data_IF_738921445275
#
_entry.id   IF_738921445275
#
_cell.length_a   1.000
_cell.length_b   1.000
_cell.length_c   1.000
_cell.angle_alpha   90.00
_cell.angle_beta   90.00
_cell.angle_gamma   90.00
#
_symmetry.space_group_name_H-M   'P 1'
#
loop_
_entity.id
_entity.type
_entity.pdbx_description
1 polymer ?
#
# COMPACT_ATOMS: atom_id res chain seq x y z
N UNK A 1 -13.12 10.76 24.26
CA UNK A 1 -14.25 9.93 24.53
C UNK A 1 -13.67 8.74 24.01
N UNK A 2 -13.99 7.32 24.89
CA UNK A 2 -14.15 6.16 24.33
C UNK A 2 -15.93 4.85 24.71
N UNK A 3 -15.96 4.49 23.95
CA UNK A 3 -17.43 3.54 23.97
C UNK A 3 -16.43 2.54 25.44
N UNK A 4 -17.40 2.14 26.15
CA UNK A 4 -17.30 1.38 27.40
C UNK A 4 -18.18 0.58 27.52
N UNK A 5 -18.31 -1.01 27.65
CA UNK A 5 -19.40 -1.31 28.70
C UNK A 5 -19.83 -1.75 29.57
N UNK A 6 -21.26 -1.26 29.59
CA UNK A 6 -21.45 -1.20 31.12
C UNK A 6 -23.15 -1.58 31.40
N UNK A 7 -23.38 -2.90 32.13
CA UNK A 7 -25.11 -3.19 31.80
C UNK A 7 -25.05 -3.57 30.58
N UNK A 8 -24.65 -3.68 29.83
CA UNK A 8 -24.63 -4.52 28.50
C UNK A 8 -24.90 -3.16 27.03
N UNK A 9 -25.08 -2.07 27.82
CA UNK A 9 -24.90 -0.71 26.99
C UNK A 9 -23.70 0.27 26.89
N UNK A 10 -23.54 0.25 26.01
CA UNK A 10 -22.12 1.39 25.03
C UNK A 10 -22.51 2.34 26.11
N UNK A 11 -21.49 2.63 27.06
CA UNK A 11 -21.34 4.57 27.78
C UNK A 11 -20.17 4.92 27.29
N UNK A 12 -20.06 6.03 27.43
CA UNK A 12 -19.01 7.38 27.28
C UNK A 12 -18.25 7.41 28.57
N UNK A 13 -16.94 6.83 28.09
CA UNK A 13 -15.99 7.83 29.25
C UNK A 13 -14.71 8.79 28.88
N UNK A 14 -14.74 9.43 29.28
CA UNK A 14 -13.75 11.02 28.71
C UNK A 14 -12.12 10.63 29.80
N UNK A 15 -11.15 10.70 28.60
CA UNK A 15 -10.08 10.32 28.94
C UNK A 15 -8.63 11.57 28.19
N UNK A 16 -8.06 12.09 29.17
CA UNK A 16 -7.14 12.80 28.82
C UNK A 16 -6.11 11.99 27.64
N UNK A 17 -5.59 12.44 26.44
CA UNK A 17 -4.45 12.25 25.58
C UNK A 17 -3.88 13.09 25.04
N UNK A 18 -2.49 13.00 25.15
CA UNK A 18 -1.90 14.09 24.73
C UNK A 18 -1.92 14.53 23.00
N UNK A 19 -1.71 16.07 22.60
CA UNK A 19 -2.62 16.76 21.35
C UNK A 19 -1.36 16.05 20.33
N UNK A 20 -0.12 15.39 20.73
CA UNK A 20 0.50 14.92 19.44
C UNK A 20 0.24 13.61 19.42
N UNK A 21 -0.61 12.78 20.35
CA UNK A 21 -1.29 11.53 19.82
C UNK A 21 -2.40 11.05 19.32
N UNK A 22 -3.42 12.58 19.27
CA UNK A 22 -4.65 12.72 18.66
C UNK A 22 -4.88 14.01 17.34
N UNK A 23 -5.79 13.83 16.85
CA UNK A 23 -5.76 15.01 15.41
C UNK A 23 -7.37 14.91 15.73
N UNK A 24 -8.21 16.22 15.21
CA UNK A 24 -9.75 15.97 14.61
C UNK A 24 -9.11 15.58 13.35
N UNK A 25 -9.92 14.34 12.87
CA UNK A 25 -10.77 14.25 11.66
C UNK A 25 -11.81 15.02 10.81
N UNK A 26 -11.24 15.08 9.50
CA UNK A 26 -9.84 14.52 8.73
C UNK A 26 -9.41 15.37 8.76
N UNK A 27 -7.75 14.47 8.69
CA UNK A 27 -6.43 15.59 8.75
C UNK A 27 -6.18 16.16 7.63
N UNK A 28 -5.77 16.84 7.47
CA UNK A 28 -5.65 17.66 6.03
C UNK A 28 -4.73 16.46 4.92
N UNK A 29 -4.77 16.58 3.64
CA UNK A 29 -4.22 15.25 2.60
C UNK A 29 -2.65 16.18 2.71
N UNK A 30 -1.59 16.13 3.28
CA UNK A 30 -0.38 16.78 2.79
C UNK A 30 0.40 15.06 2.47
N UNK A 31 1.28 15.48 1.50
CA UNK A 31 2.48 14.37 1.56
C UNK A 31 2.91 14.09 2.80
N UNK A 32 3.23 15.35 3.90
CA UNK A 32 4.00 15.09 5.14
C UNK A 32 3.50 14.46 6.13
N UNK A 33 1.72 15.21 5.86
CA UNK A 33 1.14 13.72 6.96
C UNK A 33 1.21 12.10 6.45
N UNK A 34 0.71 12.03 5.07
CA UNK A 34 0.81 10.93 4.62
C UNK A 34 2.09 10.15 5.30
N UNK A 35 3.21 10.58 5.01
CA UNK A 35 4.84 10.72 5.18
C UNK A 35 4.95 10.26 6.77
N UNK A 36 4.38 10.42 7.88
CA UNK A 36 4.10 10.66 9.06
C UNK A 36 3.33 9.53 9.80
N UNK A 37 1.95 9.12 9.05
CA UNK A 37 1.76 8.05 9.38
C UNK A 37 2.61 6.64 8.76
N UNK A 38 2.52 6.69 7.61
CA UNK A 38 3.67 6.14 7.11
C UNK A 38 4.97 4.88 7.99
N UNK A 39 5.37 5.78 8.77
CA UNK A 39 6.75 6.44 9.48
C UNK A 39 6.06 5.34 10.72
N UNK A 40 4.84 5.27 11.13
CA UNK A 40 3.95 5.16 12.11
C UNK A 40 4.14 3.75 11.68
N UNK A 41 3.94 3.29 10.80
CA UNK A 41 3.47 1.96 10.33
C UNK A 41 4.59 0.97 10.17
N UNK A 42 5.51 1.34 9.48
CA UNK A 42 6.92 0.83 8.87
C UNK A 42 7.98 -0.41 9.89
N UNK A 43 7.44 -0.91 9.23
CA UNK A 43 8.18 -2.58 10.06
C UNK A 43 7.54 -3.18 10.48
N UNK A 44 5.91 -3.19 10.61
CA UNK A 44 4.81 -3.66 11.19
C UNK A 44 4.84 -5.20 10.45
N UNK A 45 4.18 -6.20 11.32
CA UNK A 45 4.43 -7.42 10.67
C UNK A 45 3.36 -7.59 9.58
N UNK A 46 3.16 -8.71 8.89
CA UNK A 46 2.28 -8.44 8.03
C UNK A 46 0.78 -9.73 8.59
N UNK A 47 -0.28 -9.33 8.84
CA UNK A 47 -1.17 -9.95 9.32
C UNK A 47 -2.47 -10.35 8.73
N UNK A 48 -2.28 -11.60 7.77
CA UNK A 48 -3.54 -11.89 6.88
C UNK A 48 -4.70 -11.60 7.84
N UNK A 49 -5.60 -11.14 7.38
CA UNK A 49 -7.07 -10.76 8.25
C UNK A 49 -7.22 -10.28 9.33
N UNK A 50 -6.27 -9.01 9.40
CA UNK A 50 -5.70 -8.64 10.32
C UNK A 50 -5.30 -9.56 11.81
N UNK A 51 -4.93 -10.76 11.64
CA UNK A 51 -4.50 -11.30 12.63
C UNK A 51 -3.56 -10.94 13.48
N UNK A 52 -3.66 -10.85 14.94
CA UNK A 52 -2.62 -10.47 15.80
C UNK A 52 -2.37 -8.44 15.58
N UNK A 53 -3.88 -7.91 15.38
CA UNK A 53 -3.89 -6.60 15.36
C UNK A 53 -2.80 -5.97 14.26
N UNK A 54 -2.24 -7.25 13.35
CA UNK A 54 -1.51 -6.10 12.28
C UNK A 54 -2.19 -6.30 10.91
N UNK A 55 -1.86 -5.27 10.03
CA UNK A 55 -2.73 -5.58 8.90
C UNK A 55 -2.15 -6.10 7.69
N UNK A 56 -2.86 -6.26 6.80
CA UNK A 56 -2.79 -7.12 5.55
C UNK A 56 -2.73 -5.88 5.02
N UNK A 57 -1.91 -6.12 3.57
CA UNK A 57 -2.00 -5.08 2.51
C UNK A 57 -3.06 -4.07 2.18
N UNK A 58 -4.74 -4.59 1.97
CA UNK A 58 -5.39 -3.99 1.96
C UNK A 58 -6.01 -3.00 3.31
N UNK A 59 -6.00 -3.57 4.62
CA UNK A 59 -6.02 -3.43 5.91
C UNK A 59 -5.15 -2.02 6.31
N UNK A 60 -4.41 -2.29 5.56
CA UNK A 60 -2.65 -1.24 5.69
C UNK A 60 -3.08 0.12 4.73
N UNK A 61 -3.86 -0.14 3.53
CA UNK A 61 -4.20 1.01 2.24
C UNK A 61 -5.27 1.40 3.57
N UNK A 62 -6.38 0.76 3.82
CA UNK A 62 -7.69 1.24 4.53
C UNK A 62 -7.66 2.04 5.73
N UNK A 63 -6.50 1.56 6.45
CA UNK A 63 -5.92 2.45 7.70
C UNK A 63 -4.93 3.50 7.66
N UNK A 64 -4.69 3.65 6.37
CA UNK A 64 -3.89 4.67 5.79
C UNK A 64 -4.43 6.16 5.46
N UNK A 65 -5.82 5.63 4.44
CA UNK A 65 -6.50 6.82 4.13
C UNK A 65 -7.68 7.67 5.18
N UNK A 66 -7.97 6.41 6.02
CA UNK A 66 -8.66 6.41 7.12
C UNK A 66 -8.63 8.08 7.63
N UNK A 67 -7.72 8.43 8.41
CA UNK A 67 -7.33 10.12 8.63
C UNK A 67 -7.64 11.01 8.32
N UNK A 68 -7.78 10.57 6.71
CA UNK A 68 -8.33 11.63 5.90
C UNK A 68 -9.69 11.83 5.44
N UNK A 69 -9.67 10.71 6.23
CA UNK A 69 -11.59 10.63 5.55
C UNK A 69 -11.80 10.18 4.01
N UNK A 70 -10.49 9.22 4.01
CA UNK A 70 -11.07 8.46 2.32
C UNK A 70 -11.05 7.28 3.13
N UNK A 71 -12.67 6.48 3.07
CA UNK A 71 -13.20 5.64 3.02
C UNK A 71 -12.43 4.55 2.03
N UNK A 72 -11.74 3.18 2.15
CA UNK A 72 -11.61 2.19 1.37
C UNK A 72 -12.41 1.02 1.92
N UNK A 73 -13.13 0.07 0.93
CA UNK A 73 -13.48 -1.78 1.14
C UNK A 73 -12.55 -1.69 2.03
N UNK A 74 -12.68 -3.05 2.41
CA UNK A 74 -11.89 -3.98 3.34
C UNK A 74 -11.06 -5.17 2.37
N UNK A 75 -11.29 -5.52 1.22
CA UNK A 75 -10.80 -6.14 0.42
C UNK A 75 -9.87 -5.77 -0.72
N UNK A 76 -8.91 -5.88 -1.39
CA UNK A 76 -8.01 -5.69 -2.28
C UNK A 76 -8.91 -5.45 -3.71
N UNK A 77 -9.53 -6.42 -4.08
CA UNK A 77 -10.21 -6.68 -5.21
C UNK A 77 -11.59 -5.67 -4.94
N UNK A 78 -12.15 -5.58 -4.27
CA UNK A 78 -13.14 -4.58 -3.76
C UNK A 78 -13.08 -2.99 -3.72
N UNK A 79 -11.52 -2.67 -3.23
CA UNK A 79 -11.04 -1.48 -3.02
C UNK A 79 -10.43 -1.21 -4.75
N UNK A 80 -10.28 -2.11 -5.55
CA UNK A 80 -10.17 -1.88 -7.12
C UNK A 80 -11.62 -1.31 -7.69
N UNK A 81 -12.39 -2.32 -6.92
CA UNK A 81 -13.30 -2.20 -7.98
C UNK A 81 -14.22 -0.43 -7.59
N UNK A 82 -14.15 -0.19 -6.15
CA UNK A 82 -14.93 0.93 -5.83
C UNK A 82 -13.52 2.15 -6.62
N UNK A 83 -12.36 2.17 -6.36
CA UNK A 83 -11.38 2.96 -7.35
C UNK A 83 -12.25 3.24 -8.63
N UNK A 84 -12.50 1.95 -9.31
CA UNK A 84 -12.59 2.00 -10.65
C UNK A 84 -14.27 2.92 -10.84
N UNK A 85 -15.13 2.34 -10.22
CA UNK A 85 -16.30 3.21 -10.14
C UNK A 85 -16.59 4.25 -9.62
N UNK A 86 -15.84 4.80 -8.90
CA UNK A 86 -15.79 6.33 -8.28
C UNK A 86 -14.77 7.38 -8.78
N UNK A 87 -13.41 6.92 -9.35
CA UNK A 87 -12.96 7.63 -9.63
C UNK A 87 -11.89 7.45 -10.68
N UNK A 88 -10.88 7.31 -11.36
CA UNK A 88 -10.25 6.87 -12.41
C UNK A 88 -9.20 5.79 -12.24
N UNK A 89 -9.17 4.97 -13.42
CA UNK A 89 -8.52 3.66 -13.39
C UNK A 89 -7.67 3.10 -14.73
N UNK A 90 -6.70 2.67 -15.33
CA UNK A 90 -5.70 2.16 -16.06
C UNK A 90 -5.25 0.99 -15.93
N UNK A 91 -6.18 0.04 -16.65
CA UNK A 91 -5.60 -1.03 -16.82
C UNK A 91 -4.83 -1.74 -18.07
N UNK A 92 -3.29 -1.94 -17.26
CA UNK A 92 -2.22 -2.17 -17.96
C UNK A 92 -1.67 -3.53 -17.83
N UNK A 93 -3.13 -4.61 -18.07
CA UNK A 93 -2.91 -6.10 -17.93
C UNK A 93 -2.29 -7.00 -19.10
N UNK A 94 -2.68 -6.15 -20.29
CA UNK A 94 -1.86 -6.18 -21.67
C UNK A 94 -0.92 -5.77 -21.77
N UNK A 95 -0.21 -4.87 -21.30
CA UNK A 95 1.04 -4.47 -21.22
C UNK A 95 2.02 -5.20 -20.69
N UNK A 96 3.56 -5.01 -21.19
CA UNK A 96 4.56 -5.57 -20.62
C UNK A 96 5.02 -5.11 -19.36
N UNK A 97 5.89 -5.91 -18.64
CA UNK A 97 6.33 -4.99 -16.78
C UNK A 97 7.21 -4.07 -17.44
N UNK A 98 7.89 -3.68 -18.46
CA UNK A 98 8.76 -2.22 -18.96
C UNK A 98 7.67 -1.21 -18.96
N UNK A 99 6.40 -1.53 -20.12
CA UNK A 99 5.60 -0.41 -20.70
C UNK A 99 5.01 -0.25 -19.17
N UNK A 100 4.53 -0.98 -18.39
CA UNK A 100 3.66 -0.81 -16.76
C UNK A 100 4.94 0.38 -16.09
N UNK A 101 6.03 -0.23 -16.21
CA UNK A 101 6.70 0.48 -15.35
C UNK A 101 7.17 1.95 -15.84
N UNK A 102 7.24 2.14 -17.19
CA UNK A 102 7.02 3.66 -17.67
C UNK A 102 5.94 4.32 -17.68
N UNK A 103 5.11 3.58 -17.30
CA UNK A 103 3.54 4.41 -17.22
C UNK A 103 3.72 5.17 -16.12
N UNK A 104 3.77 4.03 -15.10
CA UNK A 104 3.62 4.59 -13.60
C UNK A 104 4.89 5.64 -13.27
N UNK A 105 5.96 5.42 -13.45
CA UNK A 105 6.67 6.80 -13.36
C UNK A 105 6.20 8.09 -14.20
N UNK A 106 6.12 7.75 -15.04
CA UNK A 106 5.49 8.94 -15.76
C UNK A 106 3.96 9.57 -15.63
N UNK A 107 2.99 8.73 -15.12
CA UNK A 107 1.77 9.31 -14.31
C UNK A 107 1.26 9.26 -13.35
N UNK A 108 2.09 7.96 -12.13
CA UNK A 108 1.99 8.01 -11.14
C UNK A 108 1.70 9.33 -10.19
N UNK A 109 0.75 9.33 -9.65
CA UNK A 109 0.44 10.69 -8.59
C UNK A 109 0.97 9.86 -7.11
N UNK A 110 2.45 10.60 -6.48
CA UNK A 110 2.84 10.20 -5.10
C UNK A 110 1.66 9.99 -4.12
N UNK A 111 1.47 9.18 -3.40
CA UNK A 111 0.55 8.73 -2.48
C UNK A 111 -0.97 8.65 -2.49
N UNK A 112 -1.01 9.05 -3.59
CA UNK A 112 -2.82 9.15 -4.56
C UNK A 112 -3.22 8.02 -5.57
N UNK A 113 -1.86 7.25 -6.27
CA UNK A 113 -2.05 5.91 -6.82
C UNK A 113 -1.97 4.93 -6.62
N UNK A 114 -2.55 3.81 -5.93
CA UNK A 114 -2.44 2.58 -5.31
C UNK A 114 -2.69 1.72 -6.72
N UNK A 115 -1.62 0.17 -6.97
CA UNK A 115 -1.78 -0.69 -7.78
C UNK A 115 -2.22 -1.43 -7.28
N UNK A 116 -2.91 -2.42 -8.29
CA UNK A 116 -3.59 -3.45 -7.90
C UNK A 116 -3.19 -4.85 -8.97
N UNK A 117 -2.87 -6.10 -8.38
CA UNK A 117 -2.43 -7.08 -8.87
C UNK A 117 -2.79 -8.30 -8.30
N UNK A 118 -2.99 -9.29 -8.92
CA UNK A 118 -3.48 -10.70 -8.15
C UNK A 118 -3.08 -10.78 -6.60
N UNK A 119 -4.29 -10.94 -5.59
CA UNK A 119 -3.87 -10.77 -4.46
C UNK A 119 -3.36 -9.67 -4.13
N UNK A 120 -3.44 -8.73 -4.20
CA UNK A 120 -2.20 -7.63 -3.81
C UNK A 120 -2.89 -6.40 -3.91
N UNK A 121 -2.70 -5.23 -3.00
CA UNK A 121 -2.60 -3.80 -3.15
C UNK A 121 -1.70 -3.10 -2.55
N UNK A 122 -1.31 -2.47 -3.19
CA UNK A 122 -0.01 -1.11 -2.69
C UNK A 122 -0.41 0.13 -3.21
N UNK A 123 0.79 1.07 -2.63
CA UNK A 123 0.41 2.57 -2.84
C UNK A 123 1.84 3.03 -3.68
N UNK A 124 1.52 3.76 -4.69
CA UNK A 124 2.94 4.32 -5.00
C UNK A 124 3.18 5.16 -4.10
N UNK A 125 4.34 5.99 -3.83
CA UNK A 125 5.12 7.07 -3.47
C UNK A 125 5.93 7.64 -4.10
N UNK A 126 5.87 7.81 -5.27
CA UNK A 126 6.87 8.59 -6.35
C UNK A 126 8.14 7.97 -7.21
N UNK A 127 9.01 8.53 -7.37
CA UNK A 127 9.95 8.16 -8.60
C UNK A 127 11.49 8.35 -7.33
N UNK A 128 12.19 7.21 -7.74
CA UNK A 128 13.50 7.49 -6.93
C UNK A 128 14.40 7.00 -8.05
N UNK A 129 16.12 7.60 -8.01
CA UNK A 129 16.93 7.37 -8.57
C UNK A 129 17.10 5.54 -8.15
N UNK A 130 17.52 4.50 -9.05
CA UNK A 130 17.88 3.46 -9.55
C UNK A 130 19.29 3.47 -9.59
N UNK A 131 19.62 2.87 -8.13
CA UNK A 131 20.94 3.17 -6.90
C UNK A 131 21.57 1.28 -7.57
N UNK A 132 21.05 0.74 -9.10
CA UNK A 132 21.10 -0.75 -8.90
C UNK A 132 21.84 -0.24 -10.73
N UNK A 133 21.02 1.03 -11.57
CA UNK A 133 21.76 1.14 -12.82
C UNK A 133 23.05 2.40 -12.51
N UNK A 134 23.47 2.19 -13.32
CA UNK A 134 25.04 2.90 -13.63
C UNK A 134 24.09 4.36 -14.54
N UNK A 135 23.25 4.20 -15.25
CA UNK A 135 22.29 4.87 -16.16
C UNK A 135 21.59 5.99 -15.32
N UNK A 136 21.64 6.71 -14.32
CA UNK A 136 20.32 7.07 -13.72
C UNK A 136 18.94 7.07 -14.14
N UNK A 137 18.71 5.80 -13.78
CA UNK A 137 17.01 5.53 -14.30
C UNK A 137 16.30 5.99 -13.42
N UNK A 138 14.72 6.64 -13.40
CA UNK A 138 14.35 6.15 -12.08
C UNK A 138 13.84 4.70 -11.72
N UNK A 139 13.75 4.30 -10.92
CA UNK A 139 12.40 3.24 -10.38
C UNK A 139 11.11 3.78 -9.51
N UNK A 140 10.07 3.35 -9.73
CA UNK A 140 8.69 3.42 -9.32
C UNK A 140 9.35 2.97 -7.99
N UNK A 141 8.81 3.87 -6.74
CA UNK A 141 8.87 3.51 -5.50
C UNK A 141 7.80 2.82 -5.11
N UNK A 142 7.38 2.63 -4.11
CA UNK A 142 5.90 1.94 -3.09
C UNK A 142 5.87 2.05 -1.96
N UNK A 143 5.08 1.73 -1.37
CA UNK A 143 4.78 1.53 0.27
C UNK A 143 3.77 0.50 0.36
N UNK A 144 3.91 -0.87 0.70
CA UNK A 144 3.41 -2.08 0.50
C UNK A 144 3.24 -2.85 2.42
N UNK A 145 2.58 -3.43 2.23
CA UNK A 145 2.40 -4.55 3.53
C UNK A 145 2.39 -6.06 2.81
N UNK A 146 3.28 -6.39 2.50
CA UNK A 146 3.16 -7.93 2.20
C UNK A 146 4.09 -8.99 2.63
N UNK A 147 3.30 -10.39 2.62
CA UNK A 147 3.80 -11.35 3.33
C UNK A 147 5.37 -12.06 2.67
N UNK A 148 5.61 -11.78 0.99
CA UNK A 148 6.68 -12.21 0.32
C UNK A 148 6.12 -12.18 -0.89
N UNK A 149 7.61 -12.18 -1.85
CA UNK A 149 7.80 -12.61 -3.42
C UNK A 149 7.71 -13.73 -3.67
N UNK A 150 6.89 -14.27 -5.20
CA UNK A 150 6.65 -15.66 -5.25
C UNK A 150 7.85 -15.95 -6.78
N UNK A 151 9.34 -16.98 -6.33
CA UNK A 151 9.81 -17.20 -6.97
C UNK A 151 9.25 -17.66 -8.45
N UNK A 152 9.40 -17.09 -9.89
CA UNK A 152 9.14 -17.70 -10.83
C UNK A 152 8.81 -18.90 -11.03
N UNK A 153 9.27 -19.86 -11.01
CA UNK A 153 9.15 -21.64 -11.33
C UNK A 153 9.07 -22.36 -9.95
N UNK A 154 8.92 -21.95 -8.56
CA UNK A 154 8.46 -22.73 -7.23
C UNK A 154 7.03 -22.23 -6.67
N UNK A 155 6.89 -23.30 -5.74
CA UNK A 155 5.49 -23.11 -4.95
C UNK A 155 6.16 -22.79 -3.49
N UNK A 156 7.17 -21.94 -3.57
CA UNK A 156 7.99 -21.61 -2.15
C UNK A 156 7.58 -19.74 -2.13
N UNK A 157 7.82 -19.36 -1.07
CA UNK A 157 8.03 -17.48 -0.96
C UNK A 157 8.99 -17.58 -0.65
N UNK A 158 9.86 -16.11 -0.63
CA UNK A 158 10.88 -15.13 -0.08
C UNK A 158 10.15 -14.68 0.91
N UNK A 159 10.55 -14.73 1.52
CA UNK A 159 9.29 -14.10 2.83
C UNK A 159 10.12 -12.57 3.60
N UNK A 160 8.70 -11.55 3.12
CA UNK A 160 9.60 -9.98 3.65
C UNK A 160 8.98 -9.92 5.15
N UNK A 161 7.33 -10.51 5.50
CA UNK A 161 6.87 -10.60 6.29
C UNK A 161 6.25 -9.06 6.98
N UNK A 162 5.96 -8.03 6.36
CA UNK A 162 5.88 -7.06 6.94
C UNK A 162 5.62 -5.42 6.22
N UNK A 163 5.33 -4.25 6.54
CA UNK A 163 5.36 -3.00 5.81
C UNK A 163 6.52 -2.50 5.25
N UNK A 164 6.94 -2.20 4.24
CA UNK A 164 8.31 -1.45 3.91
C UNK A 164 8.21 -0.84 2.82
N UNK A 165 8.94 0.06 2.23
CA UNK A 165 8.98 0.70 1.02
C UNK A 165 10.09 -0.41 0.00
N UNK A 166 9.52 -0.44 -0.72
CA UNK A 166 9.34 -2.14 -2.23
C UNK A 166 9.49 -0.75 -3.11
N UNK A 167 10.78 -0.83 -4.21
CA UNK A 167 11.13 -0.90 -5.31
C UNK A 167 10.06 -1.82 -6.34
N UNK A 168 9.82 -0.73 -7.53
CA UNK A 168 9.13 -1.77 -8.55
C UNK A 168 10.18 -1.87 -9.64
N UNK A 169 10.92 -3.27 -9.73
CA UNK A 169 12.17 -3.31 -10.18
C UNK A 169 11.45 -4.51 -11.53
N UNK A 170 11.94 -4.74 -12.75
CA UNK A 170 11.79 -5.56 -13.46
C UNK A 170 12.62 -7.22 -12.56
N UNK A 171 13.76 -6.78 -12.24
CA UNK A 171 14.48 -7.94 -11.52
C UNK A 171 15.15 -7.29 -10.26
N UNK A 172 14.89 -8.09 -8.99
CA UNK A 172 15.38 -8.10 -7.67
C UNK A 172 17.18 -8.35 -7.46
N UNK A 173 18.20 -7.81 -7.33
CA UNK A 173 19.44 -8.01 -7.46
C UNK A 173 19.84 -9.25 -6.47
N UNK A 174 19.10 -8.79 -5.01
CA UNK A 174 19.64 -9.58 -3.82
C UNK A 174 18.83 -10.65 -4.00
N UNK A 175 17.38 -11.12 -4.97
CA UNK A 175 16.59 -11.74 -4.85
C UNK A 175 16.24 -12.43 -6.48
N UNK A 176 17.10 -13.34 -6.93
CA UNK A 176 17.04 -13.18 -8.48
C UNK A 176 16.02 -14.14 -9.23
N UNK A 177 15.64 -15.08 -7.65
CA UNK A 177 14.96 -16.14 -8.17
C UNK A 177 13.36 -15.07 -8.29
N UNK A 178 13.79 -14.15 -7.58
CA UNK A 178 11.92 -13.05 -6.83
C UNK A 178 11.02 -12.74 -8.37
N UNK A 179 9.89 -13.32 -8.57
CA UNK A 179 8.96 -12.66 -9.55
C UNK A 179 9.10 -11.33 -9.41
N UNK A 180 9.26 -10.03 -10.45
CA UNK A 180 8.48 -8.62 -9.98
C UNK A 180 7.10 -8.91 -10.09
N UNK A 181 6.84 -7.94 -8.97
CA UNK A 181 5.21 -7.63 -8.97
C UNK A 181 4.64 -6.85 -9.93
N UNK A 182 5.70 -6.10 -10.87
CA UNK A 182 5.22 -5.43 -12.24
C UNK A 182 5.23 -7.13 -13.88
N UNK A 183 5.54 -8.34 -13.23
CA UNK A 183 5.23 -9.53 -14.11
C UNK A 183 4.14 -10.22 -14.21
N UNK A 184 3.28 -9.43 -13.04
CA UNK A 184 1.61 -10.26 -12.47
C UNK A 184 0.92 -10.16 -13.86
N UNK A 185 0.16 -10.95 -13.92
CA UNK A 185 -1.32 -10.73 -14.89
C UNK A 185 -1.82 -9.69 -15.20
N UNK A 186 -2.29 -9.70 -13.99
CA UNK A 186 -3.48 -8.12 -14.09
C UNK A 186 -2.23 -6.96 -13.49
N UNK A 187 -2.80 -5.99 -13.76
CA UNK A 187 -2.06 -4.86 -13.60
C UNK A 187 -2.81 -3.44 -13.65
N UNK A 188 -3.19 -3.31 -12.45
CA UNK A 188 -4.46 -2.13 -13.12
C UNK A 188 -3.61 -0.39 -11.88
N UNK A 189 -3.42 0.23 -12.33
CA UNK A 189 -3.16 1.42 -11.70
C UNK A 189 -4.25 2.60 -11.50
N UNK A 190 -4.50 2.28 -10.36
CA UNK A 190 -5.78 3.18 -9.69
C UNK A 190 -5.59 4.59 -8.80
N UNK A 191 -6.34 5.40 -9.79
CA UNK A 191 -5.53 6.63 -8.72
C UNK A 191 -7.11 7.49 -7.75
N UNK A 192 -6.45 7.75 -7.09
CA UNK A 192 -7.73 8.52 -5.84
C UNK A 192 -7.97 10.01 -6.00
#
# INVERSE_FOLDING_TARGET
>A
MIPVVENNQAIIKHVLVPDENVKVMPLSFTQHNMANLISSLIGRPYGWGNMYFYNDCSAELKNLFTPFGIWLPRNSGAQAEFIKENFYAVDMSAATPLERLSYLIKNGKPFLTIIHIEGHVFLYIGNYPNVHNKESTLMAMTYQNIWGLRPKNENSRIVIGGSLFLPLLLEYPEAPKAQSLADKKRFEILYL
#
